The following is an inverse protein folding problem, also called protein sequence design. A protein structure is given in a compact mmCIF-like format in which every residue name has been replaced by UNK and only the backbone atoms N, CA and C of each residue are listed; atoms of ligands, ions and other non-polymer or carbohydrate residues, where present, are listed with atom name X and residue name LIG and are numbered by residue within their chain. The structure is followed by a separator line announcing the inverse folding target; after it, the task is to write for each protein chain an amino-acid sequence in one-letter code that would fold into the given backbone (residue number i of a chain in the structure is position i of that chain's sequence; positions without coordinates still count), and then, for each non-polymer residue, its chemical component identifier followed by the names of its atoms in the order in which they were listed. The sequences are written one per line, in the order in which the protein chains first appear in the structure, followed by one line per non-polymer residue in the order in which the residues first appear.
data_IF_595186148570
#
_entry.id   IF_595186148570
#
_cell.length_a   1.000
_cell.length_b   1.000
_cell.length_c   1.000
_cell.angle_alpha   90.00
_cell.angle_beta   90.00
_cell.angle_gamma   90.00
#
_symmetry.space_group_name_H-M   'P 1'
#
loop_
_entity.id
_entity.type
_entity.pdbx_description
1 polymer ?
#
# COMPACT_ATOMS: atom_id res chain seq x y z
N UNK A 1 21.25 7.46 -10.87
CA UNK A 1 21.57 7.30 -9.97
C UNK A 1 20.66 6.83 -9.51
N UNK A 2 19.35 6.73 -9.90
CA UNK A 2 18.22 5.83 -9.48
C UNK A 2 18.14 4.50 -10.87
N UNK A 3 18.85 4.70 -11.61
CA UNK A 3 18.66 3.68 -13.08
C UNK A 3 18.12 2.47 -12.66
N UNK A 4 19.32 1.67 -12.02
CA UNK A 4 19.59 0.28 -11.60
C UNK A 4 18.43 -0.19 -10.76
N UNK A 5 17.78 0.69 -10.00
CA UNK A 5 17.08 0.16 -8.55
C UNK A 5 15.57 0.59 -9.19
N UNK A 6 15.69 1.42 -10.08
CA UNK A 6 14.25 1.12 -11.03
C UNK A 6 13.79 0.19 -11.79
N UNK A 7 15.01 -0.06 -12.38
CA UNK A 7 15.23 -0.93 -13.59
C UNK A 7 14.50 -2.95 -12.68
N UNK A 8 15.36 -3.07 -11.11
CA UNK A 8 14.88 -3.95 -10.55
C UNK A 8 13.52 -4.02 -10.24
N UNK A 9 12.77 -2.76 -10.11
CA UNK A 9 11.82 -2.72 -9.42
C UNK A 9 10.58 -3.44 -10.58
N UNK A 10 10.95 -2.58 -12.05
CA UNK A 10 10.30 -3.08 -12.99
C UNK A 10 10.22 -4.33 -14.15
N UNK A 11 11.60 -5.36 -13.19
CA UNK A 11 11.51 -6.65 -13.55
C UNK A 11 11.27 -7.58 -12.18
N UNK A 12 10.86 -7.22 -11.55
CA UNK A 12 10.41 -7.74 -10.29
C UNK A 12 9.18 -7.75 -10.38
N UNK A 13 8.63 -9.36 -10.01
CA UNK A 13 7.08 -9.32 -9.94
C UNK A 13 6.58 -9.20 -8.33
N UNK A 14 7.17 -8.95 -7.17
CA UNK A 14 6.98 -8.92 -6.09
C UNK A 14 6.95 -7.42 -6.05
N UNK A 15 6.78 -7.01 -4.35
CA UNK A 15 6.43 -5.95 -3.65
C UNK A 15 8.32 -5.29 -3.37
N UNK A 16 8.32 -4.45 -4.17
CA UNK A 16 9.81 -3.47 -4.49
C UNK A 16 10.09 -2.25 -3.46
N UNK A 17 10.68 -2.07 -2.39
CA UNK A 17 10.94 -1.05 -1.25
C UNK A 17 12.38 -1.09 -1.10
N UNK A 18 12.58 0.48 -0.26
CA UNK A 18 13.62 0.71 0.41
C UNK A 18 13.78 0.39 1.59
N UNK A 19 14.73 -0.48 2.48
CA UNK A 19 14.51 -0.56 3.61
C UNK A 19 16.16 -0.04 4.53
N UNK A 20 15.88 0.79 5.30
CA UNK A 20 16.62 1.46 6.33
C UNK A 20 17.83 0.66 6.85
N UNK A 21 16.98 -0.45 7.85
CA UNK A 21 17.82 -0.83 8.72
C UNK A 21 19.25 -2.04 7.99
N UNK A 22 18.69 -2.39 6.68
CA UNK A 22 19.53 -3.19 5.74
C UNK A 22 20.26 -1.82 4.52
N UNK A 23 19.99 -0.49 4.72
CA UNK A 23 20.35 0.61 3.89
C UNK A 23 20.26 -0.05 2.36
N UNK A 24 19.04 -0.89 1.96
CA UNK A 24 19.07 -1.04 0.81
C UNK A 24 17.89 -1.61 -0.01
N UNK A 25 17.78 -1.50 -1.37
CA UNK A 25 16.45 -2.29 -2.07
C UNK A 25 16.19 -3.36 -1.51
N UNK A 26 14.73 -3.77 -1.31
CA UNK A 26 14.52 -5.30 -0.59
C UNK A 26 12.70 -5.77 -1.72
N UNK A 27 13.17 -6.94 -1.63
CA UNK A 27 11.29 -7.57 -1.97
C UNK A 27 11.20 -8.01 -0.71
N UNK A 28 9.54 -7.57 -0.47
CA UNK A 28 8.57 -7.65 0.52
C UNK A 28 7.59 -8.92 0.01
N UNK A 29 6.95 -9.74 0.92
CA UNK A 29 5.87 -10.38 0.07
C UNK A 29 4.52 -9.84 0.50
N UNK A 30 3.57 -9.53 -0.47
CA UNK A 30 2.31 -9.14 -0.15
C UNK A 30 1.85 -9.58 1.17
N UNK A 31 1.25 -8.32 2.26
CA UNK A 31 0.28 -8.78 3.14
C UNK A 31 -0.96 -9.75 3.12
N UNK A 32 -0.92 -10.72 3.70
CA UNK A 32 -2.31 -11.47 3.76
C UNK A 32 -2.63 -11.33 5.77
N UNK A 33 -3.52 -11.56 5.42
CA UNK A 33 -4.51 -12.01 6.57
C UNK A 33 -5.67 -12.93 7.02
N UNK A 34 -5.34 -14.00 7.58
CA UNK A 34 -5.94 -15.31 7.82
C UNK A 34 -6.29 -16.00 6.70
N UNK A 35 -5.10 -16.10 5.97
CA UNK A 35 -4.32 -16.88 4.34
C UNK A 35 -4.72 -15.71 3.85
N UNK A 36 -5.49 -14.80 3.26
CA UNK A 36 -6.55 -13.98 2.66
C UNK A 36 -5.44 -13.04 2.08
N UNK A 37 -5.71 -12.40 1.12
CA UNK A 37 -4.57 -11.55 0.40
C UNK A 37 -5.08 -10.37 0.92
N UNK A 38 -4.40 -9.31 1.04
CA UNK A 38 -4.86 -7.98 1.34
C UNK A 38 -5.20 -7.43 -0.33
N UNK A 39 -6.52 -7.19 -0.52
CA UNK A 39 -6.48 -6.33 -1.36
C UNK A 39 -5.94 -4.77 -1.99
N UNK A 40 -5.49 -4.67 -2.83
CA UNK A 40 -4.68 -3.29 -3.52
C UNK A 40 -5.45 -2.22 -2.50
N UNK A 41 -6.64 -1.65 -2.37
CA UNK A 41 -7.39 -1.05 -2.31
C UNK A 41 -7.22 -0.77 -0.22
N UNK A 42 -6.88 -1.73 0.07
CA UNK A 42 -6.81 -2.26 1.69
C UNK A 42 -5.44 -2.18 2.30
N UNK A 43 -4.56 -2.44 1.54
CA UNK A 43 -3.06 -2.40 1.64
C UNK A 43 -2.65 -1.01 2.86
N UNK A 44 -2.75 0.05 2.14
CA UNK A 44 -2.94 1.11 2.61
C UNK A 44 -3.21 1.28 4.38
N UNK A 45 -4.55 1.01 4.55
CA UNK A 45 -5.02 0.67 5.61
C UNK A 45 -4.15 -0.32 6.78
N UNK A 46 -4.30 -1.50 6.02
CA UNK A 46 -3.53 -2.30 6.88
C UNK A 46 -2.40 -1.87 7.09
N UNK A 47 -1.44 -1.16 6.46
CA UNK A 47 -0.40 -0.73 6.82
C UNK A 47 -0.37 0.30 7.87
N UNK A 48 -1.20 0.81 7.81
CA UNK A 48 -1.88 2.35 8.94
C UNK A 48 -1.88 1.65 10.30
N UNK A 49 -2.61 0.36 10.03
CA UNK A 49 -2.85 -0.42 11.11
C UNK A 49 -1.66 -1.15 12.07
N UNK A 50 -0.56 -1.22 11.54
CA UNK A 50 0.27 -2.01 11.68
C UNK A 50 1.29 -0.68 12.33
N UNK A 51 0.81 0.44 11.50
CA UNK A 51 2.01 2.08 12.40
C UNK A 51 3.01 1.88 11.56
N UNK A 52 2.64 1.51 10.21
CA UNK A 52 4.24 0.91 8.95
C UNK A 52 3.56 1.85 8.13
N UNK A 53 4.57 2.15 6.94
CA UNK A 53 4.86 2.85 5.74
C UNK A 53 6.13 2.09 4.74
N UNK A 54 6.07 2.45 3.68
CA UNK A 54 6.73 2.18 2.85
C UNK A 54 7.72 3.26 2.01
N UNK A 55 8.73 2.79 1.92
CA UNK A 55 9.94 4.15 1.53
C UNK A 55 9.96 3.65 0.08
N UNK A 56 9.95 5.49 -0.71
CA UNK A 56 10.50 4.85 -2.19
C UNK A 56 11.54 5.23 -1.96
N UNK A 57 12.67 5.49 -3.54
CA UNK A 57 13.80 5.46 -3.61
C UNK A 57 14.56 6.40 -3.21
N UNK A 58 13.93 8.00 -2.90
CA UNK A 58 14.47 8.90 -1.86
C UNK A 58 14.99 8.80 -1.20
N UNK A 59 15.00 7.72 0.02
CA UNK A 59 15.10 7.64 1.34
C UNK A 59 16.70 6.64 0.54
N UNK A 60 17.46 6.53 -0.05
CA UNK A 60 18.91 6.22 -0.70
C UNK A 60 19.72 7.27 -0.46
N UNK A 61 19.26 8.10 -0.80
CA UNK A 61 19.94 10.07 -0.63
C UNK A 61 19.50 10.61 0.53
N UNK A 62 18.45 9.88 1.71
CA UNK A 62 17.81 11.21 2.41
C UNK A 62 17.97 10.96 4.05
N UNK A 63 18.73 10.74 4.57
CA UNK A 63 18.82 10.56 6.32
C UNK A 63 16.78 10.59 6.78
N UNK A 64 16.38 11.55 5.97
CA UNK A 64 14.65 11.50 6.78
C UNK A 64 13.75 10.13 6.28
N UNK A 65 13.23 10.02 6.79
CA UNK A 65 12.09 9.26 6.25
C UNK A 65 11.48 9.53 5.05
N UNK A 66 11.47 8.64 3.99
CA UNK A 66 10.55 8.91 2.50
C UNK A 66 9.46 8.00 2.09
N UNK A 67 8.38 8.44 2.93
CA UNK A 67 7.15 7.47 2.51
C UNK A 67 6.96 7.60 1.08
N UNK A 68 6.15 6.22 0.18
CA UNK A 68 5.63 6.87 -0.80
C UNK A 68 4.20 6.89 -0.56
N UNK A 69 3.68 7.58 -1.58
CA UNK A 69 1.89 7.91 -1.82
C UNK A 69 1.69 6.35 -1.95
N UNK A 70 0.25 6.15 -1.74
CA UNK A 70 -0.54 5.04 -2.15
C UNK A 70 -2.06 5.40 -2.51
N UNK A 71 -2.22 5.29 -3.57
CA UNK A 71 -3.61 6.24 -3.92
C UNK A 71 -4.42 5.18 -4.80
N UNK A 72 -5.87 5.46 -5.26
CA UNK A 72 -6.42 5.18 -6.18
C UNK A 72 -6.99 5.96 -7.40
N UNK A 73 -6.51 5.32 -8.67
CA UNK A 73 -6.91 6.32 -9.56
C UNK A 73 -8.23 5.71 -9.91
N UNK A 74 -8.39 7.63 -10.28
CA UNK A 74 -9.53 8.05 -10.53
C UNK A 74 -10.23 7.29 -11.90
N UNK A 75 -9.29 6.99 -13.01
CA UNK A 75 -9.61 6.55 -14.06
C UNK A 75 -9.88 5.37 -14.70
N UNK A 76 -9.19 4.03 -13.86
CA UNK A 76 -9.19 2.88 -14.11
C UNK A 76 -9.85 1.95 -12.84
N UNK A 77 -9.42 2.96 -12.07
CA UNK A 77 -9.75 2.06 -10.15
C UNK A 77 -8.55 1.51 -9.51
N UNK A 78 -7.63 1.71 -10.52
CA UNK A 78 -6.01 1.09 -10.06
C UNK A 78 -5.69 1.58 -9.17
N UNK A 79 -5.01 0.91 -7.99
CA UNK A 79 -3.99 1.30 -7.08
C UNK A 79 -2.63 1.06 -6.94
N UNK A 80 -1.99 2.71 -6.97
CA UNK A 80 -0.63 2.71 -7.64
C UNK A 80 0.06 3.65 -5.95
N UNK A 81 1.25 2.64 -5.94
CA UNK A 81 2.20 3.40 -5.17
C UNK A 81 3.54 3.79 -5.60
N UNK A 82 3.38 5.58 -5.46
CA UNK A 82 5.16 6.00 -6.37
C UNK A 82 5.42 7.66 -5.13
N UNK A 83 6.07 7.33 -5.64
CA UNK A 83 6.98 8.56 -4.95
C UNK A 83 6.10 9.91 -4.55
N UNK A 84 6.62 10.18 -3.00
CA UNK A 84 6.24 11.94 -2.72
C UNK A 84 6.40 12.91 -3.11
N UNK A 85 7.30 12.93 -3.67
CA UNK A 85 8.63 14.86 -4.16
C UNK A 85 7.22 14.77 -5.78
N UNK A 86 7.01 15.71 -5.52
CA UNK A 86 6.77 16.89 -6.61
C UNK A 86 7.78 17.44 -7.34
N UNK A 87 8.67 18.03 -6.64
CA UNK A 87 10.28 19.22 -7.04
C UNK A 87 10.82 17.69 -8.17
N UNK A 88 10.71 17.82 -9.82
CA UNK A 88 11.27 16.91 -10.46
C UNK A 88 12.71 17.03 -10.42
N UNK A 89 13.46 17.76 -9.99
CA UNK A 89 14.69 17.82 -9.32
C UNK A 89 15.42 16.14 -8.83
N UNK A 90 14.60 15.73 -7.61
CA UNK A 90 14.33 14.87 -6.69
C UNK A 90 13.34 13.72 -6.73
N UNK A 91 12.46 13.49 -8.11
CA UNK A 91 12.11 12.02 -8.38
C UNK A 91 13.04 11.27 -8.76
N UNK A 92 12.89 10.19 -7.64
CA UNK A 92 13.56 9.04 -7.66
C UNK A 92 12.75 7.63 -8.94
N UNK A 93 11.81 7.93 -9.58
CA UNK A 93 11.15 7.56 -10.15
C UNK A 93 10.60 5.95 -9.55
N UNK A 94 9.90 5.86 -8.82
CA UNK A 94 9.56 4.74 -7.52
C UNK A 94 7.90 5.47 -7.93
N UNK A 95 7.71 3.54 -8.37
CA UNK A 95 6.06 3.73 -9.20
C UNK A 95 6.16 1.90 -9.09
N UNK A 96 4.85 1.36 -8.86
CA UNK A 96 4.29 0.34 -8.48
C UNK A 96 2.88 0.55 -8.83
N UNK A 97 2.21 -0.42 -9.81
CA UNK A 97 1.29 -0.67 -9.58
C UNK A 97 0.45 -1.91 -8.27
N UNK A 98 -0.34 -1.48 -7.84
CA UNK A 98 -0.07 -2.95 -6.67
C UNK A 98 -1.44 -3.71 -7.26
N UNK A 99 -2.18 -3.41 -8.19
CA UNK A 99 -3.02 -4.36 -8.61
C UNK A 99 -2.24 -5.58 -9.28
N UNK A 100 -1.08 -5.10 -10.12
CA UNK A 100 -0.48 -5.66 -10.91
C UNK A 100 0.22 -6.64 -10.54
N UNK A 101 0.97 -5.52 -9.39
CA UNK A 101 1.73 -6.66 -8.10
C UNK A 101 1.04 -7.96 -6.92
N UNK A 102 0.25 -7.40 -7.18
CA UNK A 102 -0.74 -8.86 -6.70
C UNK A 102 -0.92 -9.99 -7.68
N UNK A 103 -1.37 -9.52 -8.50
CA UNK A 103 -1.41 -10.81 -9.30
C UNK A 103 -0.12 -11.47 -9.75
N UNK A 104 0.63 -10.88 -9.84
CA UNK A 104 1.81 -11.53 -10.18
C UNK A 104 2.78 -11.97 -9.62
N UNK A 105 2.58 -11.60 -7.90
CA UNK A 105 3.69 -11.64 -6.91
C UNK A 105 3.04 -13.60 -6.62
N UNK A 106 4.38 -13.75 -5.97
CA UNK A 106 4.46 -15.08 -5.35
C UNK A 106 4.99 -15.44 -3.79
N UNK A 107 5.24 -13.86 -3.43
CA UNK A 107 5.52 -13.73 -2.27
C UNK A 107 4.09 -13.30 -1.28
N UNK A 108 3.96 -14.20 -0.02
CA UNK A 108 2.83 -13.98 1.01
C UNK A 108 3.36 -14.08 1.87
N UNK A 109 3.23 -12.94 3.04
CA UNK A 109 3.16 -13.13 4.42
C UNK A 109 2.21 -12.84 5.34
N UNK A 110 1.75 -13.24 6.56
CA UNK A 110 1.07 -13.00 7.37
C UNK A 110 1.40 -11.76 8.28
N UNK A 111 2.30 -11.58 8.32
CA UNK A 111 3.03 -10.39 9.51
C UNK A 111 2.75 -10.71 10.83
N UNK A 112 2.80 -11.83 11.56
CA UNK A 112 1.91 -12.45 12.62
C UNK A 112 2.70 -11.76 14.00
N UNK A 113 3.80 -11.62 13.75
CA UNK A 113 5.08 -10.75 14.82
C UNK A 113 5.45 -9.07 14.51
N UNK A 114 4.73 -8.89 13.90
CA UNK A 114 4.04 -7.23 13.59
C UNK A 114 3.48 -6.63 14.24
N UNK A 115 3.44 -6.09 15.52
CA UNK A 115 2.09 -5.72 16.33
C UNK A 115 1.10 -4.80 15.82
N UNK A 116 0.07 -4.58 16.27
CA UNK A 116 -1.06 -3.52 15.84
C UNK A 116 -0.61 -2.52 15.96
N UNK A 117 -0.35 -1.16 15.22
CA UNK A 117 -0.14 0.44 16.13
C UNK A 117 -1.11 0.36 17.15
N UNK A 118 -2.05 0.06 17.28
CA UNK A 118 -3.14 0.62 18.33
C UNK A 118 -2.63 -0.31 19.80
N UNK A 119 -2.12 -0.91 19.78
CA UNK A 119 -1.13 -1.56 21.12
C UNK A 119 0.39 -1.02 21.49
N UNK A 120 0.47 0.44 20.82
CA UNK A 120 1.80 0.90 20.88
C UNK A 120 2.86 -0.09 21.42
N UNK A 121 3.07 -1.48 21.18
CA UNK A 121 3.80 -2.06 21.05
C UNK A 121 4.88 -2.30 19.59
N UNK A 122 6.30 -2.35 19.35
CA UNK A 122 6.76 -2.29 18.67
C UNK A 122 7.54 -3.94 18.22
N UNK A 123 7.78 -4.08 17.17
CA UNK A 123 8.34 -5.45 16.49
C UNK A 123 9.67 -5.51 16.43
N UNK A 124 10.23 -6.55 17.38
CA UNK A 124 12.00 -6.45 17.40
C UNK A 124 12.28 -6.46 15.96
N UNK A 125 12.79 -6.03 15.25
CA UNK A 125 13.32 -6.41 14.00
C UNK A 125 14.81 -7.08 13.74
N UNK A 126 15.34 -6.80 14.54
CA UNK A 126 16.77 -7.47 15.01
C UNK A 126 17.31 -8.53 14.02
N UNK A 127 16.35 -9.31 14.62
CA UNK A 127 16.42 -10.97 14.18
C UNK A 127 16.41 -10.96 12.38
N UNK A 128 15.39 -10.28 11.90
CA UNK A 128 15.36 -10.74 10.96
C UNK A 128 15.70 -9.68 9.84
N UNK A 129 16.61 -8.60 10.06
CA UNK A 129 18.14 -7.82 9.73
C UNK A 129 19.11 -8.74 9.77
N UNK A 130 19.62 -9.39 10.47
CA UNK A 130 20.59 -10.15 11.26
C UNK A 130 20.25 -11.56 9.71
N UNK A 131 18.93 -12.20 9.80
CA UNK A 131 19.20 -13.25 9.37
C UNK A 131 19.00 -12.61 7.54
N UNK A 132 18.63 -11.67 7.59
CA UNK A 132 18.74 -11.17 6.03
C UNK A 132 20.20 -10.84 5.48
N UNK A 133 20.73 -10.32 6.40
CA UNK A 133 22.70 -9.96 6.45
C UNK A 133 22.94 -11.57 5.88
N UNK A 134 22.65 -12.03 6.51
CA UNK A 134 23.41 -13.45 6.39
C UNK A 134 23.27 -14.00 5.19
N UNK A 135 21.60 -13.77 4.35
CA UNK A 135 21.44 -14.70 3.13
C UNK A 135 21.85 -13.69 1.85
N UNK A 136 21.95 -12.30 1.87
CA UNK A 136 22.00 -11.13 1.23
C UNK A 136 23.55 -11.31 0.41
N UNK A 137 24.28 -12.17 1.10
CA UNK A 137 26.00 -12.30 0.41
C UNK A 137 25.58 -12.53 -1.12
N UNK A 138 24.35 -12.99 -1.61
CA UNK A 138 24.14 -13.26 -2.92
C UNK A 138 24.14 -12.07 -4.18
N UNK A 139 24.31 -12.00 -5.25
CA UNK A 139 24.48 -10.74 -5.96
C UNK A 139 23.30 -10.13 -6.37
N UNK A 140 22.32 -10.32 -5.73
CA UNK A 140 20.81 -9.97 -5.95
C UNK A 140 20.90 -8.72 -5.94
N UNK A 141 20.14 -7.99 -7.03
CA UNK A 141 19.47 -6.69 -7.20
C UNK A 141 18.13 -6.67 -6.53
N UNK A 142 18.10 -6.78 -5.17
CA UNK A 142 16.73 -6.47 -4.46
C UNK A 142 16.42 -8.14 -3.78
N UNK A 143 17.15 -9.04 -3.14
CA UNK A 143 17.04 -10.11 -2.56
C UNK A 143 15.98 -9.59 -1.59
N UNK A 144 14.86 -11.10 -1.38
CA UNK A 144 13.59 -11.24 -0.82
C UNK A 144 14.16 -11.09 1.31
N UNK A 145 13.34 -9.81 1.65
CA UNK A 145 13.42 -9.53 2.95
C UNK A 145 12.20 -10.26 4.09
N UNK A 146 12.58 -11.51 4.25
CA UNK A 146 11.55 -12.40 4.79
C UNK A 146 11.70 -11.74 6.06
N UNK A 147 10.26 -11.82 6.52
CA UNK A 147 9.34 -10.88 7.61
C UNK A 147 9.49 -9.33 8.11
N UNK A 148 10.50 -8.48 6.88
CA UNK A 148 9.89 -7.08 6.84
C UNK A 148 9.00 -6.80 5.82
N UNK A 149 8.13 -5.77 6.75
CA UNK A 149 6.81 -4.87 6.13
C UNK A 149 7.35 -3.86 5.73
N UNK A 150 8.08 -3.20 6.08
CA UNK A 150 8.30 -1.70 6.07
C UNK A 150 8.43 -1.12 7.16
N UNK A 151 8.67 0.34 7.30
CA UNK A 151 9.34 1.19 8.20
C UNK A 151 8.52 1.28 8.99
N UNK A 152 8.66 1.62 10.52
CA UNK A 152 7.72 1.89 11.60
C UNK A 152 7.91 3.56 12.06
N UNK A 153 6.23 4.06 11.51
CA UNK A 153 6.41 5.39 12.02
C UNK A 153 6.55 5.57 13.53
N UNK A 154 6.66 5.19 14.44
CA UNK A 154 7.42 5.22 15.68
C UNK A 154 8.97 5.94 16.06
N UNK A 155 9.68 5.33 14.76
CA UNK A 155 10.90 5.75 14.40
C UNK A 155 11.32 6.56 13.66
N UNK A 156 10.41 7.32 13.14
CA UNK A 156 10.47 8.29 11.96
C UNK A 156 9.42 9.12 12.51
N UNK A 157 9.87 10.15 12.91
CA UNK A 157 8.98 11.32 13.98
C UNK A 157 7.99 12.29 12.76
N UNK A 158 6.65 12.01 12.53
CA UNK A 158 5.95 12.80 11.33
C UNK A 158 5.63 11.72 10.26
N UNK A 159 6.83 10.46 9.99
CA UNK A 159 6.66 9.68 8.94
C UNK A 159 5.18 9.30 8.96
N UNK A 160 4.12 8.95 7.91
CA UNK A 160 2.89 8.30 8.02
C UNK A 160 3.10 7.57 6.71
N UNK A 161 2.10 6.76 6.48
CA UNK A 161 1.77 6.44 4.80
C UNK A 161 0.90 7.08 4.36
N UNK A 162 0.94 7.85 3.38
CA UNK A 162 0.70 8.84 2.36
C UNK A 162 -0.70 8.48 1.80
N UNK A 163 -1.89 9.60 2.10
CA UNK A 163 -2.48 9.29 1.31
C UNK A 163 -2.81 10.90 -0.07
N UNK A 164 -3.43 10.91 -0.64
CA UNK A 164 -3.41 11.70 -2.03
C UNK A 164 -4.34 12.86 -1.32
N UNK A 165 -3.93 13.99 -0.75
CA UNK A 165 -4.73 15.42 -1.16
C UNK A 165 -4.65 15.83 -2.54
N UNK A 166 -3.45 14.94 -3.73
CA UNK A 166 -3.04 15.77 -4.80
C UNK A 166 -3.55 14.84 -6.20
N UNK A 167 -4.53 15.51 -7.05
CA UNK A 167 -5.68 14.66 -8.00
C UNK A 167 -4.31 14.59 -8.52
N UNK A 168 -3.62 13.11 -9.11
CA UNK A 168 -3.00 12.91 -10.45
C UNK A 168 -3.90 12.79 -11.28
N UNK A 169 -3.65 14.08 -12.14
CA UNK A 169 -4.46 14.18 -13.47
C UNK A 169 -3.54 13.35 -14.87
N UNK A 170 -3.91 11.98 -14.86
CA UNK A 170 -3.11 11.01 -15.97
C UNK A 170 -3.12 11.92 -17.17
N UNK A 171 -1.78 12.31 -17.54
CA UNK A 171 -1.18 12.94 -18.38
C UNK A 171 -1.74 12.24 -19.98
N UNK A 172 -2.77 13.16 -20.67
CA UNK A 172 -3.52 12.72 -21.66
C UNK A 172 -2.75 11.72 -22.45
N UNK A 173 -2.87 10.86 -23.36
CA UNK A 173 -2.19 10.13 -24.21
C UNK A 173 -1.61 10.58 -25.49
N UNK A 174 -2.06 11.99 -25.34
CA UNK A 174 -1.47 13.01 -27.03
C UNK A 174 -0.34 13.30 -26.80
N UNK A 175 0.81 13.15 -25.12
CA UNK A 175 2.36 13.95 -25.12
C UNK A 175 2.76 12.20 -25.98
N UNK A 176 3.76 12.64 -26.42
CA UNK A 176 4.95 12.22 -26.57
C UNK A 176 5.62 11.72 -25.17
N UNK A 177 5.75 11.03 -24.46
CA UNK A 177 6.58 10.56 -23.31
C UNK A 177 7.22 9.01 -24.00
N UNK A 178 7.92 8.62 -25.04
CA UNK A 178 8.31 7.50 -25.78
C UNK A 178 9.44 8.22 -26.91
N UNK A 179 10.18 9.39 -26.54
CA UNK A 179 11.23 9.95 -26.82
C UNK A 179 11.96 10.11 -25.88
N UNK A 180 11.86 10.40 -24.53
CA UNK A 180 13.26 11.19 -23.63
C UNK A 180 14.14 9.88 -23.22
N UNK A 181 13.51 8.96 -23.02
CA UNK A 181 14.93 7.74 -22.80
C UNK A 181 15.27 6.86 -23.88
N UNK A 182 14.84 7.27 -25.08
CA UNK A 182 15.51 6.16 -26.24
C UNK A 182 17.13 6.76 -26.31
N UNK A 183 17.62 7.89 -26.44
CA UNK A 183 18.98 8.80 -26.66
C UNK A 183 19.71 8.75 -25.76
N UNK A 184 19.43 7.76 -24.85
CA UNK A 184 21.20 7.16 -23.92
C UNK A 184 21.86 6.16 -24.17
N UNK A 185 21.72 5.30 -25.51
CA UNK A 185 22.07 3.95 -26.15
C UNK A 185 23.17 3.95 -27.20
N UNK A 186 23.66 5.55 -27.32
CA UNK A 186 24.71 5.60 -28.37
C UNK A 186 25.45 6.61 -28.16
N UNK A 187 26.74 6.23 -27.35
CA UNK A 187 27.64 7.01 -26.78
C UNK A 187 28.90 6.30 -26.03
N UNK A 188 29.15 4.84 -26.33
CA UNK A 188 30.15 4.71 -25.78
C UNK A 188 31.63 3.96 -26.31
N UNK A 189 32.15 4.50 -26.62
CA UNK A 189 33.45 4.46 -27.35
C UNK A 189 34.58 4.73 -26.36
N UNK A 190 35.59 4.29 -25.44
CA UNK A 190 36.61 3.96 -24.81
C UNK A 190 37.01 5.37 -24.46
N UNK A 191 38.13 5.21 -23.51
CA UNK A 191 39.01 4.44 -23.11
C UNK A 191 39.27 4.96 -21.13
N UNK A 192 39.61 3.46 -20.74
CA UNK A 192 39.76 4.14 -18.95
C UNK A 192 40.84 4.86 -18.55
N UNK A 193 40.28 5.40 -17.39
CA UNK A 193 41.63 6.25 -16.71
C UNK A 193 42.29 5.23 -15.44
N UNK A 194 43.42 5.59 -15.57
CA UNK A 194 44.41 4.16 -14.59
C UNK A 194 44.12 4.45 -13.24
N UNK A 195 44.50 2.96 -13.01
CA UNK A 195 44.28 3.05 -11.22
C UNK A 195 45.50 3.34 -10.65
N UNK A 196 45.83 4.52 -9.63
CA UNK A 196 46.47 4.95 -8.75
C UNK A 196 45.90 4.24 -7.27
N UNK A 197 47.25 2.98 -7.44
CA UNK A 197 47.17 2.53 -6.01
C UNK A 197 47.98 3.25 -5.18
N UNK A 198 47.15 3.50 -3.56
CA UNK A 198 47.29 4.17 -2.25
C UNK A 198 47.74 3.33 -1.20
N UNK A 199 48.76 2.96 -0.78
CA UNK A 199 48.91 1.79 0.35
C UNK A 199 48.21 2.31 1.84
N UNK A 200 48.11 0.71 2.05
CA UNK A 200 47.04 1.22 3.25
C UNK A 200 48.12 1.81 4.45
N UNK A 201 47.78 2.85 5.28
CA UNK A 201 48.20 3.57 6.49
C UNK A 201 47.56 2.37 7.72
N UNK A 202 48.05 1.64 8.30
CA UNK A 202 47.72 1.41 9.97
C UNK A 202 47.25 2.62 10.74
N UNK A 203 46.19 3.08 11.13
CA UNK A 203 45.64 3.47 12.62
C UNK A 203 45.18 2.29 13.74
N UNK A 204 46.30 1.98 14.35
CA UNK A 204 45.52 1.20 15.96
C UNK A 204 44.89 2.83 16.78
N UNK A 205 43.42 2.27 17.13
CA UNK A 205 42.95 3.31 18.05
C UNK A 205 42.32 2.36 18.98
N UNK A 206 42.63 2.77 20.62
CA UNK A 206 42.36 1.60 21.97
C UNK A 206 40.68 2.13 22.37
N UNK A 207 40.55 0.84 22.56
CA UNK A 207 39.22 0.51 23.73
C UNK A 207 39.28 1.77 24.67
N UNK A 208 38.19 1.90 25.15
CA UNK A 208 37.66 2.36 26.26
C UNK A 208 36.21 2.63 26.85
N UNK A 209 35.35 1.70 27.04
CA UNK A 209 34.00 1.84 27.29
C UNK A 209 33.77 1.33 28.94
N UNK A 210 33.18 2.41 29.59
CA UNK A 210 32.39 1.81 30.79
C UNK A 210 31.86 1.69 30.72
N UNK A 211 31.01 0.45 31.60
CA UNK A 211 29.32 0.10 32.25
C UNK A 211 29.10 0.97 32.80
N UNK A 212 27.99 1.94 32.49
CA UNK A 212 27.77 2.25 34.11
C UNK A 212 25.94 1.69 34.11
N UNK A 213 25.71 0.61 35.12
CA UNK A 213 24.29 0.15 35.14
C UNK A 213 23.46 1.66 36.06
N UNK A 214 22.35 1.63 35.48
CA UNK A 214 21.48 2.58 36.19
C UNK A 214 20.19 1.80 36.38
N UNK A 215 19.65 0.72 37.37
CA UNK A 215 18.49 0.64 38.01
C UNK A 215 17.81 1.44 38.54
N UNK A 216 15.92 1.37 38.35
CA UNK A 216 14.87 2.34 38.88
C UNK A 216 14.20 2.74 38.36
N UNK A 217 12.72 2.76 38.45
CA UNK A 217 12.26 1.79 39.04
C UNK A 217 10.83 2.29 38.50
N UNK A 218 9.70 0.98 39.26
CA UNK A 218 8.46 0.97 38.50
C UNK A 218 7.36 1.91 38.74
N UNK A 219 6.25 1.94 37.98
CA UNK A 219 4.98 2.80 38.35
C UNK A 219 4.12 2.63 37.56
N UNK A 220 3.04 1.94 38.10
CA UNK A 220 1.56 2.28 38.22
C UNK A 220 0.11 1.86 36.81
N UNK A 221 0.10 0.64 36.68
CA UNK A 221 -1.64 1.04 36.32
C UNK A 221 -2.60 1.01 36.83
N UNK A 222 -3.08 2.48 35.26
CA UNK A 222 -4.24 3.20 35.72
C UNK A 222 -5.65 2.98 34.41
N UNK A 223 -6.56 1.81 35.35
CA UNK A 223 -7.19 1.05 33.63
C UNK A 223 -7.87 2.80 33.81
N UNK A 224 -8.71 2.80 32.73
CA UNK A 224 -9.77 3.76 32.43
C UNK A 224 -10.93 3.27 32.11
N UNK A 225 -12.04 3.06 32.78
CA UNK A 225 -13.54 2.85 32.09
C UNK A 225 -14.35 3.27 30.97
N UNK A 226 -14.53 2.22 30.24
CA UNK A 226 -14.97 2.32 29.13
C UNK A 226 -16.73 2.49 28.83
N UNK A 227 -17.00 3.53 28.90
CA UNK A 227 -18.73 3.83 28.63
C UNK A 227 -18.88 3.32 27.20
N UNK A 228 -20.13 2.89 27.58
CA UNK A 228 -20.82 1.98 26.03
C UNK A 228 -22.29 3.12 25.80
N UNK A 229 -22.05 3.72 24.53
CA UNK A 229 -23.15 4.35 23.93
C UNK A 229 -23.50 3.44 22.57
N UNK A 230 -25.08 2.73 23.08
CA UNK A 230 -25.92 2.27 21.95
C UNK A 230 -26.75 3.14 21.40
N UNK A 231 -26.45 3.30 20.16
CA UNK A 231 -26.98 4.06 19.26
C UNK A 231 -28.20 3.04 18.06
N UNK A 232 -29.58 3.03 17.93
CA UNK A 232 -30.66 1.98 17.94
C UNK A 232 -30.33 2.41 16.19
N UNK A 233 -30.72 1.51 15.19
CA UNK A 233 -30.80 1.52 13.79
C UNK A 233 -31.90 1.27 13.33
N UNK A 234 -32.85 2.11 12.94
CA UNK A 234 -33.80 2.21 12.27
C UNK A 234 -33.71 2.49 10.80
N UNK A 235 -33.88 1.30 9.96
CA UNK A 235 -33.70 1.00 8.19
C UNK A 235 -35.27 1.46 7.98
N UNK A 236 -35.28 2.74 7.55
CA UNK A 236 -36.80 3.09 6.20
C UNK A 236 -36.50 2.49 4.96
N UNK A 237 -37.36 1.40 4.71
CA UNK A 237 -37.39 0.93 3.71
C UNK A 237 -38.65 0.93 3.10
N UNK A 238 -38.87 2.72 2.13
CA UNK A 238 -39.90 3.34 1.11
C UNK A 238 -39.72 2.51 -0.18
N UNK A 239 -40.37 1.42 -0.62
CA UNK A 239 -40.33 1.36 -2.39
C UNK A 239 -41.94 1.16 -2.39
N UNK A 240 -42.28 2.20 -2.99
CA UNK A 240 -43.86 2.21 -3.41
C UNK A 240 -43.85 2.19 -5.13
N UNK A 241 -43.97 0.69 -5.51
CA UNK A 241 -44.11 0.07 -6.75
C UNK A 241 -45.35 -0.26 -7.15
N UNK A 242 -46.27 0.77 -7.89
CA UNK A 242 -47.19 0.74 -8.12
C UNK A 242 -47.02 -0.53 -9.21
N UNK A 243 -48.46 -1.20 -9.21
CA UNK A 243 -48.73 -2.16 -9.95
C UNK A 243 -49.21 -2.51 -11.16
N UNK A 244 -48.27 -2.93 -12.40
CA UNK A 244 -49.20 -2.86 -13.55
C UNK A 244 -48.88 -4.59 -13.83
N UNK A 245 -50.02 -5.39 -13.71
CA UNK A 245 -50.34 -6.61 -14.75
C UNK A 245 -50.17 -6.31 -15.95
N UNK A 246 -49.21 -7.73 -16.38
CA UNK A 246 -50.33 -8.42 -17.65
C UNK A 246 -49.29 -9.48 -18.33
N UNK A 247 -49.38 -10.24 -18.08
CA UNK A 247 -49.03 -11.64 -18.81
C UNK A 247 -49.39 -11.31 -20.42
N UNK A 248 -48.88 -12.22 -21.61
CA UNK A 248 -48.70 -13.40 -21.99
C UNK A 248 -47.01 -13.87 -22.12
N UNK A 249 -47.17 -15.29 -22.59
CA UNK A 249 -47.19 -15.91 -23.54
C UNK A 249 -45.30 -16.58 -23.90
N UNK A 250 -45.30 -18.14 -23.57
CA UNK A 250 -43.63 -18.33 -23.75
C UNK A 250 -43.43 -18.05 -25.00
N UNK A 251 -41.91 -17.73 -25.49
CA UNK A 251 -41.03 -17.60 -26.63
C UNK A 251 -39.28 -17.82 -25.94
N UNK A 252 -39.43 -18.95 -26.48
CA UNK A 252 -37.88 -19.60 -27.14
C UNK A 252 -36.85 -18.60 -27.30
N UNK A 253 -35.55 -18.90 -26.56
CA UNK A 253 -34.45 -18.28 -27.24
C UNK A 253 -33.40 -18.10 -26.43
N UNK A 254 -32.45 -18.91 -26.74
CA UNK A 254 -30.71 -18.98 -27.01
C UNK A 254 -30.03 -18.81 -25.67
N UNK A 255 -29.06 -19.50 -26.07
CA UNK A 255 -27.59 -19.30 -25.21
C UNK A 255 -27.33 -18.09 -24.80
N UNK A 256 -27.47 -17.77 -23.36
CA UNK A 256 -27.07 -16.33 -22.99
C UNK A 256 -24.91 -16.48 -23.35
N UNK A 257 -24.61 -15.47 -24.00
CA UNK A 257 -23.31 -14.71 -23.86
C UNK A 257 -22.33 -15.32 -21.98
N UNK A 258 -21.71 -16.07 -22.23
CA UNK A 258 -20.28 -16.30 -21.05
C UNK A 258 -20.09 -14.39 -20.70
N UNK A 259 -20.82 -13.76 -19.66
CA UNK A 259 -20.75 -12.25 -19.44
C UNK A 259 -19.17 -12.43 -18.31
N UNK A 260 -18.57 -12.06 -18.85
CA UNK A 260 -17.52 -10.74 -18.68
C UNK A 260 -17.51 -10.95 -16.61
N UNK A 261 -16.24 -11.11 -15.95
CA UNK A 261 -15.96 -10.66 -14.86
C UNK A 261 -16.69 -9.77 -13.82
N UNK A 262 -17.55 -10.35 -13.15
CA UNK A 262 -18.37 -9.04 -12.60
C UNK A 262 -17.64 -8.78 -11.53
N UNK A 263 -17.64 -7.73 -11.04
CA UNK A 263 -16.19 -6.51 -10.65
C UNK A 263 -17.54 -7.10 -9.42
N UNK A 264 -15.97 -6.93 -7.94
CA UNK A 264 -17.10 -7.54 -6.42
C UNK A 264 -18.24 -6.67 -6.04
N UNK A 265 -18.34 -6.23 -6.30
CA UNK A 265 -19.59 -4.67 -6.24
C UNK A 265 -20.74 -5.78 -6.79
N UNK A 266 -20.52 -6.33 -8.20
CA UNK A 266 -22.09 -6.88 -8.83
C UNK A 266 -22.37 -8.35 -8.03
N UNK A 267 -21.56 -8.94 -7.61
CA UNK A 267 -21.58 -9.93 -6.45
C UNK A 267 -22.44 -10.19 -5.50
N UNK A 268 -22.06 -8.34 -4.79
CA UNK A 268 -22.28 -8.48 -3.28
C UNK A 268 -24.00 -8.21 -3.96
N UNK A 269 -24.12 -6.89 -5.03
CA UNK A 269 -25.71 -6.93 -5.55
C UNK A 269 -26.66 -8.25 -5.82
N UNK A 270 -25.24 -9.08 -6.19
CA UNK A 270 -26.50 -10.27 -6.39
C UNK A 270 -26.98 -11.24 -5.96
N UNK A 271 -25.93 -10.89 -4.33
CA UNK A 271 -26.51 -11.91 -3.36
C UNK A 271 -27.68 -11.31 -2.71
N UNK A 272 -27.72 -9.71 -2.20
CA UNK A 272 -28.56 -9.52 -1.89
C UNK A 272 -29.94 -8.92 -2.36
N UNK A 273 -29.76 -9.95 -3.76
CA UNK A 273 -31.47 -9.25 -4.91
C UNK A 273 -32.06 -11.12 -4.29
N UNK A 274 -30.77 -11.95 -3.96
CA UNK A 274 -31.22 -13.42 -3.49
C UNK A 274 -32.02 -13.45 -1.99
N UNK A 275 -31.75 -11.96 -1.39
CA UNK A 275 -32.19 -12.57 0.36
C UNK A 275 -30.67 -12.76 1.29
N UNK A 276 -29.66 -13.09 0.11
CA UNK A 276 -28.44 -13.63 1.00
C UNK A 276 -28.09 -12.18 2.07
N UNK A 277 -27.76 -12.33 3.11
CA UNK A 277 -26.91 -11.09 4.13
C UNK A 277 -25.91 -10.90 3.42
N UNK A 278 -25.24 -9.55 4.04
CA UNK A 278 -23.93 -9.31 3.53
C UNK A 278 -23.22 -8.93 4.91
N UNK A 279 -21.70 -9.58 4.96
CA UNK A 279 -21.09 -9.16 5.82
C UNK A 279 -21.04 -7.87 6.37
N UNK A 280 -20.41 -6.95 7.06
CA UNK A 280 -20.58 -5.61 7.69
C UNK A 280 -19.28 -5.46 6.90
N UNK A 281 -18.11 -5.81 6.50
CA UNK A 281 -17.20 -5.38 6.11
C UNK A 281 -17.63 -5.12 4.04
N UNK A 282 -17.97 -6.39 3.87
CA UNK A 282 -18.93 -6.30 2.56
C UNK A 282 -19.56 -5.08 2.40
N UNK A 283 -20.62 -5.13 3.24
CA UNK A 283 -21.53 -3.56 3.64
C UNK A 283 -20.94 -2.55 3.37
N UNK A 284 -19.81 -1.87 4.13
CA UNK A 284 -19.17 -0.70 4.10
C UNK A 284 -17.95 -0.59 2.89
N UNK A 285 -17.94 -1.84 2.26
CA UNK A 285 -17.27 -1.69 0.89
C UNK A 285 -18.45 -1.37 -0.20
N UNK A 286 -19.71 -2.00 0.07
CA UNK A 286 -20.73 -1.39 -1.06
C UNK A 286 -21.13 0.09 -1.12
N UNK A 287 -21.35 0.35 -0.12
CA UNK A 287 -21.90 1.86 0.26
C UNK A 287 -21.13 2.66 0.91
N UNK A 288 -21.51 3.81 0.56
CA UNK A 288 -20.95 5.49 1.25
C UNK A 288 -21.74 6.22 1.59
N UNK A 289 -21.64 6.93 2.75
CA UNK A 289 -22.38 7.68 3.20
C UNK A 289 -22.10 8.77 3.65
N UNK A 290 -23.75 9.53 2.89
CA UNK A 290 -23.31 10.55 2.72
C UNK A 290 -23.80 12.04 4.38
N UNK A 291 -22.55 13.07 3.83
CA UNK A 291 -21.83 13.87 5.58
C UNK A 291 -23.17 14.59 5.41
N UNK A 292 -23.97 14.72 4.90
CA UNK A 292 -25.25 16.11 4.75
C UNK A 292 -26.17 15.18 6.00
N UNK A 293 -26.77 14.07 4.98
CA UNK A 293 -28.20 13.59 5.74
C UNK A 293 -27.86 12.13 6.62
N UNK A 294 -26.57 11.77 6.47
CA UNK A 294 -25.83 10.63 7.41
C UNK A 294 -26.71 9.40 6.60
N UNK A 295 -27.52 9.48 5.51
CA UNK A 295 -27.71 8.10 5.21
C UNK A 295 -26.70 7.39 4.17
N UNK A 296 -27.30 6.15 3.89
CA UNK A 296 -25.63 5.01 2.65
C UNK A 296 -26.94 5.01 1.49
N UNK A 297 -25.77 5.55 0.54
CA UNK A 297 -25.95 5.30 -1.00
C UNK A 297 -24.84 4.25 -1.53
N UNK A 298 -25.45 3.74 -2.57
CA UNK A 298 -24.17 3.16 -3.57
C UNK A 298 -23.61 4.38 -4.14
N UNK A 299 -22.01 4.08 -4.24
CA UNK A 299 -21.05 5.43 -4.63
C UNK A 299 -21.62 6.48 -6.06
N UNK A 300 -22.64 5.25 -6.89
CA UNK A 300 -22.89 5.88 -8.35
C UNK A 300 -24.09 6.96 -7.82
N UNK A 301 -24.72 6.53 -6.58
CA UNK A 301 -26.20 7.27 -6.23
C UNK A 301 -26.24 7.76 -5.83
N UNK A 302 -24.97 8.04 -4.82
CA UNK A 302 -24.47 9.00 -3.60
C UNK A 302 -24.32 10.46 -4.53
N UNK A 303 -23.46 10.21 -5.86
CA UNK A 303 -23.19 11.34 -6.44
C UNK A 303 -24.02 12.34 -7.25
N UNK A 304 -25.00 11.57 -7.49
CA UNK A 304 -26.40 12.06 -7.73
C UNK A 304 -27.73 12.52 -6.78
N UNK A 305 -27.09 12.23 -5.62
CA UNK A 305 -27.87 12.74 -4.10
C UNK A 305 -27.74 14.00 -3.65
N UNK A 306 -25.97 13.96 -3.59
CA UNK A 306 -25.30 15.12 -2.89
C UNK A 306 -25.78 16.86 -3.38
N UNK A 307 -25.98 16.84 -4.70
CA UNK A 307 -26.46 18.44 -5.40
C UNK A 307 -27.39 18.61 -4.59
N UNK A 308 -28.62 17.28 -4.45
CA UNK A 308 -29.96 16.90 -4.07
C UNK A 308 -30.29 17.35 -2.99
N UNK A 309 -29.30 17.02 -1.81
CA UNK A 309 -29.67 17.04 -0.43
C UNK A 309 -29.31 17.85 0.84
N UNK A 310 -30.80 18.72 1.14
CA UNK A 310 -30.82 19.84 1.82
C UNK A 310 -31.04 19.28 3.24
N UNK A 311 -30.18 19.56 4.05
CA UNK A 311 -30.44 19.55 5.66
C UNK A 311 -31.93 19.46 5.90
#
# INVERSE_FOLDING_TARGET
MFSEVIEAQRRSDDLTVYSRPVESLVRIAWPIRQGVPIVPKGVKNYLDGKGIFWECFCAIISEEARPCRIVVSRQDGDVLAFCHHLDDSLKCGFFMNLCSKLDSTTLFSEYGHVPSAKMGLQANLLPYVLAYRHQAQLHETAPFFDGYLGEFTSEHRGAKQLNSGLIYHGESKDTKIVRLYATAATIMASPSPRIVTVPPQKSRVRSNIPVEFCEQGGGLYQQRKRRKISHSMELYCGTHLDSISETPAAGHLTSFPKIADWSAQGQCLERLSRGEGLTHLEFESLVERCGTCGRYFLPQVLRSHIPKCSN
#
